data_IF_177064561064
#
_entry.id   IF_177064561064
#
_cell.length_a   1.000
_cell.length_b   1.000
_cell.length_c   1.000
_cell.angle_alpha   90.00
_cell.angle_beta   90.00
_cell.angle_gamma   90.00
#
_symmetry.space_group_name_H-M   'P 1'
#
loop_
_entity.id
_entity.type
_entity.pdbx_description
1 polymer ?
#
# COMPACT_ATOMS: atom_id res chain seq x y z
N UNK A 1 24.10 14.77 -34.34
CA UNK A 1 22.85 13.92 -34.13
C UNK A 1 22.12 13.47 -33.01
N UNK A 2 21.35 14.21 -32.56
CA UNK A 2 20.48 13.73 -30.96
C UNK A 2 19.93 12.31 -31.16
N UNK A 3 20.74 11.31 -31.08
CA UNK A 3 20.43 9.66 -30.98
C UNK A 3 19.53 9.75 -29.80
N UNK A 4 18.01 9.93 -29.97
CA UNK A 4 17.33 8.97 -28.73
C UNK A 4 17.50 7.72 -29.01
N UNK A 5 18.39 7.08 -28.20
CA UNK A 5 18.32 6.09 -27.94
C UNK A 5 17.13 5.01 -27.47
N UNK A 6 15.80 5.26 -28.03
CA UNK A 6 14.74 4.56 -26.85
C UNK A 6 14.57 3.21 -27.32
N UNK A 7 15.33 2.71 -27.58
CA UNK A 7 16.17 0.97 -27.42
C UNK A 7 16.88 0.46 -26.25
N UNK A 8 16.78 0.96 -25.03
CA UNK A 8 17.62 0.59 -23.89
C UNK A 8 16.52 1.08 -22.66
N UNK A 9 15.51 1.22 -22.42
CA UNK A 9 15.01 2.18 -21.62
C UNK A 9 13.44 1.98 -20.86
N UNK A 10 13.06 0.90 -21.57
CA UNK A 10 11.58 0.26 -21.55
C UNK A 10 11.49 -0.75 -20.32
N UNK A 11 12.85 -1.34 -19.80
CA UNK A 11 12.97 -1.90 -18.63
C UNK A 11 12.95 -0.90 -17.21
N UNK A 12 13.88 0.24 -17.47
CA UNK A 12 13.66 0.87 -16.11
C UNK A 12 12.96 1.81 -16.28
N UNK A 13 11.97 2.13 -16.99
CA UNK A 13 10.71 3.16 -16.92
C UNK A 13 9.49 1.99 -15.65
N UNK A 14 9.65 0.97 -16.49
CA UNK A 14 8.66 0.08 -16.11
C UNK A 14 9.19 -0.59 -14.78
N UNK A 15 10.26 -0.22 -14.05
CA UNK A 15 11.18 -0.85 -12.94
C UNK A 15 10.84 0.35 -11.79
N UNK A 16 11.15 1.52 -12.50
CA UNK A 16 10.28 2.64 -11.52
C UNK A 16 9.74 2.90 -11.39
N UNK A 17 8.14 3.07 -12.37
CA UNK A 17 7.02 3.18 -12.16
C UNK A 17 6.58 2.04 -11.28
N UNK A 18 6.61 0.71 -10.73
CA UNK A 18 6.67 -0.36 -10.42
C UNK A 18 7.03 0.05 -8.83
N UNK A 19 8.23 0.58 -8.67
CA UNK A 19 8.89 0.57 -7.59
C UNK A 19 8.16 2.12 -7.07
N UNK A 20 7.55 3.54 -7.45
CA UNK A 20 6.84 4.11 -7.44
C UNK A 20 5.61 3.97 -6.51
N UNK A 21 5.14 2.71 -7.11
CA UNK A 21 3.39 2.34 -6.80
C UNK A 21 3.67 1.59 -5.63
N UNK A 22 4.51 0.71 -5.46
CA UNK A 22 5.06 0.22 -4.50
C UNK A 22 5.14 0.91 -2.96
N UNK A 23 5.93 2.06 -3.19
CA UNK A 23 6.26 3.18 -2.77
C UNK A 23 5.06 3.95 -1.77
N UNK A 24 3.96 3.88 -3.06
CA UNK A 24 2.45 4.51 -2.30
C UNK A 24 1.66 3.44 -1.59
N UNK A 25 1.64 2.01 -1.95
CA UNK A 25 1.30 1.22 -1.53
C UNK A 25 1.50 0.59 -0.18
N UNK A 26 2.56 1.15 0.14
CA UNK A 26 3.16 1.22 1.78
C UNK A 26 2.57 2.30 2.59
N UNK A 27 3.26 3.55 2.32
CA UNK A 27 2.85 4.88 2.24
C UNK A 27 0.96 4.71 2.80
N UNK A 28 -0.09 4.44 1.49
CA UNK A 28 -1.42 4.15 1.47
C UNK A 28 -2.44 3.29 2.42
N UNK A 29 -1.52 2.02 2.39
CA UNK A 29 -1.53 0.68 3.15
C UNK A 29 -1.30 1.20 5.16
N UNK A 30 -0.31 1.91 5.23
CA UNK A 30 -0.21 2.83 6.58
C UNK A 30 -1.01 3.32 6.87
N UNK A 31 -1.27 4.59 6.23
CA UNK A 31 -2.93 5.34 6.77
C UNK A 31 -3.65 4.97 6.80
N UNK A 32 -4.12 3.58 5.95
CA UNK A 32 -5.17 3.30 5.67
C UNK A 32 -5.60 2.38 7.21
N UNK A 33 -4.41 1.48 7.60
CA UNK A 33 -4.28 0.79 8.66
C UNK A 33 -4.07 1.40 9.98
N UNK A 34 -3.75 2.62 10.36
CA UNK A 34 -3.75 3.61 11.10
C UNK A 34 -5.34 3.97 11.30
N UNK A 35 -6.11 4.52 10.55
CA UNK A 35 -7.20 4.65 10.40
C UNK A 35 -8.28 3.51 10.87
N UNK A 36 -8.17 2.58 10.36
CA UNK A 36 -8.54 1.17 10.52
C UNK A 36 -8.75 0.99 12.59
N UNK A 37 -7.17 1.34 12.97
CA UNK A 37 -7.27 1.35 14.55
C UNK A 37 -7.99 2.22 14.93
N UNK A 38 -7.54 3.78 14.66
CA UNK A 38 -9.12 5.04 14.91
C UNK A 38 -10.32 4.03 15.26
N UNK A 39 -10.74 3.55 14.15
CA UNK A 39 -11.96 3.23 14.10
C UNK A 39 -12.36 1.77 14.99
N UNK A 40 -11.12 1.20 15.32
CA UNK A 40 -11.36 0.33 15.89
C UNK A 40 -11.16 0.38 17.74
N UNK A 41 -10.63 1.28 17.66
CA UNK A 41 -10.34 2.02 19.43
C UNK A 41 -11.99 2.79 19.67
N UNK A 42 -12.30 3.52 18.21
CA UNK A 42 -13.46 3.86 19.03
C UNK A 42 -14.96 3.27 19.20
N UNK A 43 -14.38 2.09 17.73
CA UNK A 43 -16.30 1.42 18.28
C UNK A 43 -15.83 0.43 19.61
N UNK A 44 -15.31 0.04 20.11
CA UNK A 44 -14.73 -0.68 21.08
C UNK A 44 -14.80 0.09 22.45
N UNK A 45 -14.58 1.65 22.29
CA UNK A 45 -15.14 2.81 23.49
C UNK A 45 -16.14 3.01 23.18
N UNK A 46 -17.16 3.25 22.38
CA UNK A 46 -18.10 3.23 21.61
C UNK A 46 -19.16 2.17 21.94
N UNK A 47 -19.20 0.96 22.42
CA UNK A 47 -19.45 -0.02 21.93
C UNK A 47 -20.31 -0.43 20.81
N UNK A 48 -20.05 -0.03 19.64
CA UNK A 48 -20.60 -0.16 18.38
C UNK A 48 -20.04 -1.42 17.61
N UNK A 49 -20.54 -1.98 18.01
CA UNK A 49 -20.34 -3.39 17.19
C UNK A 49 -20.09 -3.18 15.58
N UNK A 50 -20.74 -2.75 15.01
CA UNK A 50 -20.57 -2.44 13.27
C UNK A 50 -19.38 -1.83 13.31
N UNK A 51 -18.48 -0.20 14.20
CA UNK A 51 -17.51 -0.17 13.81
C UNK A 51 -16.10 -0.57 14.19
N UNK A 52 -16.10 -1.83 15.64
CA UNK A 52 -15.15 -2.50 15.86
C UNK A 52 -14.89 -3.25 14.74
N UNK A 53 -16.60 -4.02 13.90
CA UNK A 53 -16.06 -5.06 12.53
C UNK A 53 -15.32 -4.09 11.46
N UNK A 54 -15.73 -3.31 11.36
CA UNK A 54 -15.23 -2.43 10.09
C UNK A 54 -13.81 -1.99 10.54
N UNK A 55 -13.37 -1.47 11.32
CA UNK A 55 -12.46 -1.24 12.09
C UNK A 55 -10.74 -2.48 12.07
N UNK A 56 -11.42 -3.76 12.48
CA UNK A 56 -10.80 -4.65 12.59
C UNK A 56 -10.32 -4.44 10.71
N UNK A 57 -11.36 -4.53 9.79
CA UNK A 57 -11.35 -5.20 8.18
C UNK A 57 -10.52 -4.25 8.06
N UNK A 58 -10.82 -2.78 8.18
CA UNK A 58 -9.38 -1.29 7.61
C UNK A 58 -7.78 -1.95 8.43
N UNK A 59 -7.80 -2.58 9.22
CA UNK A 59 -6.46 -2.72 9.82
C UNK A 59 -5.61 -4.12 9.36
N UNK A 60 -6.66 -4.92 8.95
CA UNK A 60 -6.31 -6.50 8.54
C UNK A 60 -5.77 -6.14 6.72
N UNK A 61 -6.88 -5.12 6.34
CA UNK A 61 -6.87 -4.07 5.12
C UNK A 61 -5.39 -3.33 4.65
N UNK A 62 -5.08 -2.54 5.39
CA UNK A 62 -4.09 -2.03 5.44
C UNK A 62 -3.17 -2.45 5.44
N UNK A 63 -2.99 -3.83 6.31
CA UNK A 63 -1.40 -4.91 6.68
C UNK A 63 -1.51 -5.56 5.68
N UNK A 64 -2.23 -6.22 4.65
CA UNK A 64 -1.96 -6.87 3.41
C UNK A 64 -1.66 -5.80 2.63
N UNK A 65 -2.13 -4.85 2.08
CA UNK A 65 -2.03 -3.53 1.00
C UNK A 65 -0.09 -3.63 1.63
N UNK A 66 0.42 -3.35 2.64
CA UNK A 66 2.05 -3.30 3.09
C UNK A 66 2.50 -4.55 2.70
N UNK A 67 2.02 -5.75 2.95
CA UNK A 67 2.66 -7.08 2.90
C UNK A 67 2.32 -6.99 1.22
N UNK A 68 1.48 -6.92 0.56
CA UNK A 68 1.40 -6.94 -0.71
C UNK A 68 2.58 -6.12 -1.64
N UNK A 69 2.90 -4.83 -1.07
CA UNK A 69 3.52 -4.07 -1.85
C UNK A 69 5.56 -4.42 -1.12
N UNK A 70 5.38 -5.07 0.11
CA UNK A 70 7.01 -5.27 0.64
C UNK A 70 7.07 -6.65 -0.52
N UNK A 71 6.39 -7.56 -0.45
CA UNK A 71 6.52 -8.83 -1.90
C UNK A 71 6.71 -8.02 -2.81
N UNK A 72 5.99 -7.82 -3.03
CA UNK A 72 6.08 -7.07 -5.05
C UNK A 72 7.49 -6.21 -5.34
N UNK A 73 7.92 -5.53 -3.92
CA UNK A 73 9.25 -4.63 -4.05
C UNK A 73 10.47 -6.11 -3.60
N UNK A 74 10.15 -7.41 -3.43
CA UNK A 74 11.16 -7.90 -3.28
C UNK A 74 11.46 -9.42 -4.83
N UNK A 75 10.27 -9.45 -5.51
CA UNK A 75 10.09 -9.89 -6.65
C UNK A 75 10.89 -9.17 -7.74
N UNK A 76 10.30 -7.87 -7.58
CA UNK A 76 10.71 -7.02 -8.84
C UNK A 76 12.23 -6.25 -8.92
N UNK A 77 13.16 -7.03 -7.93
CA UNK A 77 14.24 -7.03 -7.71
C UNK A 77 15.33 -7.88 -7.65
#
# INVERSE_FOLDING_TARGET
MYGITIAADSGSVVTSALQLFSQFAIIGGGLWAVWGVITLAGGLKDQNGPATQSGVWQVVGGGMIIAAAALFSSIAL
#
